data_IF_486215369460
#
_entry.id   IF_486215369460
#
_cell.length_a   1.000
_cell.length_b   1.000
_cell.length_c   1.000
_cell.angle_alpha   90.00
_cell.angle_beta   90.00
_cell.angle_gamma   90.00
#
_symmetry.space_group_name_H-M   'P 1'
#
loop_
_entity.id
_entity.type
_entity.pdbx_description
1 polymer ?
#
# COMPACT_ATOMS: atom_id res chain seq x y z
N UNK A 1 -11.66 11.25 -12.79
CA UNK A 1 -10.29 11.36 -11.89
C UNK A 1 -10.95 10.83 -10.45
N UNK A 2 -10.09 10.29 -9.66
CA UNK A 2 -10.73 10.19 -8.16
C UNK A 2 -9.36 11.27 -7.43
N UNK A 3 -9.86 12.46 -7.16
CA UNK A 3 -9.31 13.72 -6.26
C UNK A 3 -8.20 12.89 -5.08
N UNK A 4 -9.10 12.21 -4.21
CA UNK A 4 -8.42 11.37 -3.34
C UNK A 4 -7.84 10.34 -3.23
N UNK A 5 -7.74 9.75 -4.25
CA UNK A 5 -6.30 8.60 -4.45
C UNK A 5 -5.23 9.85 -5.03
N UNK A 6 -5.35 10.77 -5.85
CA UNK A 6 -4.50 11.82 -6.69
C UNK A 6 -3.97 12.50 -4.91
N UNK A 7 -4.68 12.96 -4.41
CA UNK A 7 -3.81 14.24 -3.08
C UNK A 7 -3.36 12.91 -1.98
N UNK A 8 -3.66 11.69 -1.87
CA UNK A 8 -2.91 10.64 -0.80
C UNK A 8 -1.92 10.23 -1.80
N UNK A 9 -1.47 9.56 -3.08
CA UNK A 9 -0.15 9.89 -3.25
C UNK A 9 0.62 10.96 -3.20
N UNK A 10 -0.12 12.33 -3.21
CA UNK A 10 0.86 13.48 -3.19
C UNK A 10 1.56 13.79 -2.12
N UNK A 11 1.11 12.84 -1.03
CA UNK A 11 1.86 13.11 0.82
C UNK A 11 2.70 11.99 1.04
N UNK A 12 3.68 12.39 1.41
CA UNK A 12 4.74 11.66 2.20
C UNK A 12 4.03 10.56 3.01
N UNK A 13 4.57 9.47 3.07
CA UNK A 13 4.31 8.59 4.62
C UNK A 13 4.92 7.08 4.50
N UNK A 14 6.26 7.54 4.18
CA UNK A 14 6.85 5.58 4.92
C UNK A 14 6.28 4.69 6.22
N UNK A 15 6.51 3.81 5.93
CA UNK A 15 6.30 3.16 7.48
C UNK A 15 6.92 3.33 8.47
N UNK A 16 6.08 4.03 9.53
CA UNK A 16 6.32 4.71 10.94
C UNK A 16 6.80 6.54 10.99
N UNK A 17 6.27 6.99 9.76
CA UNK A 17 6.27 8.22 9.37
C UNK A 17 4.96 8.55 8.90
N UNK A 18 3.75 7.84 8.78
CA UNK A 18 2.66 7.46 8.27
C UNK A 18 1.17 9.14 8.91
N UNK A 19 1.84 10.07 10.14
CA UNK A 19 1.25 10.76 10.16
C UNK A 19 0.12 12.31 9.44
N UNK A 20 1.21 12.01 8.56
CA UNK A 20 0.05 13.24 7.22
C UNK A 20 -0.79 12.62 6.40
N UNK A 21 -0.74 11.57 6.27
CA UNK A 21 -1.42 10.48 5.59
C UNK A 21 -2.77 10.06 6.87
N UNK A 22 -2.17 10.33 7.54
CA UNK A 22 -3.72 9.61 8.74
C UNK A 22 -4.11 11.15 9.01
N UNK A 23 -3.74 12.15 9.05
CA UNK A 23 -4.66 13.42 9.16
C UNK A 23 -5.04 13.88 7.76
N UNK A 24 -5.28 13.67 6.66
CA UNK A 24 -5.67 13.45 5.98
C UNK A 24 -7.03 12.33 5.40
N UNK A 25 -6.68 10.89 6.29
CA UNK A 25 -7.28 10.31 5.86
C UNK A 25 -8.69 10.85 6.80
N UNK A 26 -8.37 11.12 8.56
CA UNK A 26 -9.28 11.60 9.28
C UNK A 26 -10.29 12.68 8.99
N UNK A 27 -9.57 13.70 8.02
CA UNK A 27 -10.25 14.90 7.45
C UNK A 27 -11.29 14.18 6.77
N UNK A 28 -11.12 13.44 5.78
CA UNK A 28 -12.19 13.01 4.59
C UNK A 28 -13.10 11.70 5.37
N UNK A 29 -13.05 11.10 6.27
CA UNK A 29 -13.60 10.12 6.58
C UNK A 29 -14.45 10.36 7.94
N UNK A 30 -13.87 11.61 8.87
CA UNK A 30 -14.17 12.67 10.31
C UNK A 30 -15.48 12.79 10.17
N UNK A 31 -16.42 13.59 8.70
CA UNK A 31 -17.97 13.63 8.88
C UNK A 31 -18.64 12.39 8.42
N UNK A 32 -18.45 11.39 8.37
CA UNK A 32 -19.24 10.00 7.48
C UNK A 32 -18.83 9.26 8.55
N UNK A 33 -17.80 8.72 9.30
CA UNK A 33 -17.74 7.85 10.62
C UNK A 33 -18.68 8.16 12.02
N UNK A 34 -19.27 6.99 12.37
CA UNK A 34 -20.00 7.47 13.55
C UNK A 34 -19.12 7.50 14.68
N UNK A 35 -17.95 6.77 14.70
CA UNK A 35 -16.95 6.85 15.80
C UNK A 35 -15.48 6.36 14.90
N UNK A 36 -14.74 7.15 15.46
CA UNK A 36 -12.95 6.99 15.34
C UNK A 36 -12.31 7.19 16.71
N UNK A 37 -11.45 6.06 16.74
CA UNK A 37 -10.61 5.73 17.51
C UNK A 37 -8.92 5.10 16.69
N UNK A 38 -7.83 5.96 17.24
CA UNK A 38 -6.51 5.92 16.53
C UNK A 38 -5.30 5.08 17.79
N UNK A 39 -5.01 3.79 17.18
CA UNK A 39 -4.33 3.13 18.03
C UNK A 39 -3.06 3.63 18.21
N UNK A 40 -2.31 3.15 19.36
CA UNK A 40 -0.89 4.07 19.72
C UNK A 40 -0.51 4.04 19.37
N UNK A 41 0.37 2.54 17.60
CA UNK A 41 0.74 2.86 16.72
C UNK A 41 0.81 4.28 15.53
N UNK A 42 -0.61 4.27 15.53
CA UNK A 42 -1.18 5.24 14.50
C UNK A 42 -2.59 4.88 13.60
N UNK A 43 -3.05 3.50 13.77
CA UNK A 43 -3.39 3.23 12.41
C UNK A 43 -5.31 3.57 13.01
N UNK A 44 -6.11 3.77 12.39
CA UNK A 44 -7.31 4.43 12.36
C UNK A 44 -8.24 3.36 12.25
N UNK A 45 -8.87 3.06 13.10
CA UNK A 45 -10.05 2.24 13.29
C UNK A 45 -11.48 3.24 13.45
N UNK A 46 -12.03 3.23 12.33
CA UNK A 46 -13.49 3.91 11.84
C UNK A 46 -14.36 3.47 11.69
N UNK A 47 -15.58 3.08 12.53
CA UNK A 47 -16.81 2.94 12.58
C UNK A 47 -17.93 3.16 11.60
N UNK A 48 -18.90 2.50 11.14
CA UNK A 48 -20.17 2.75 10.16
C UNK A 48 -21.38 2.25 10.59
N UNK A 49 -22.24 3.31 11.13
CA UNK A 49 -23.93 2.56 11.29
C UNK A 49 -24.05 2.22 10.01
N UNK A 50 -24.97 1.43 9.77
CA UNK A 50 -25.70 0.26 8.69
C UNK A 50 -27.26 0.39 9.56
N UNK A 51 -27.84 0.28 8.36
CA UNK A 51 -29.58 0.26 8.67
C UNK A 51 -29.93 -0.75 9.55
N UNK A 52 -28.91 -1.53 9.71
CA UNK A 52 -28.88 -2.74 10.49
C UNK A 52 -27.77 -2.87 11.57
N UNK A 53 -27.63 -3.70 12.85
CA UNK A 53 -26.52 -4.30 13.36
C UNK A 53 -25.88 -5.16 12.61
N UNK A 54 -24.70 -5.12 12.17
CA UNK A 54 -24.17 -6.72 11.54
C UNK A 54 -24.28 -8.11 12.23
N UNK A 55 -24.73 -8.88 11.47
CA UNK A 55 -24.69 -10.28 12.16
C UNK A 55 -23.41 -11.24 12.26
N UNK A 56 -22.38 -10.58 10.89
CA UNK A 56 -21.27 -11.12 11.31
C UNK A 56 -20.44 -9.45 11.06
N UNK A 57 -19.72 -9.42 12.48
CA UNK A 57 -18.44 -8.18 12.15
C UNK A 57 -17.58 -7.75 11.94
N UNK A 58 -17.41 -7.18 10.87
CA UNK A 58 -16.85 -7.02 9.42
C UNK A 58 -16.07 -5.96 8.91
N UNK A 59 -14.52 -6.29 9.13
CA UNK A 59 -13.83 -4.98 9.34
C UNK A 59 -13.03 -5.14 7.47
N UNK A 60 -12.81 -3.83 6.62
CA UNK A 60 -12.36 -3.81 5.59
C UNK A 60 -11.64 -2.73 6.27
N UNK A 61 -9.97 -3.51 5.47
CA UNK A 61 -8.86 -3.04 5.53
C UNK A 61 -7.74 -2.59 5.02
N UNK A 62 -7.35 -1.38 4.80
CA UNK A 62 -6.14 -0.82 3.63
C UNK A 62 -4.99 -0.77 4.35
N UNK A 63 -3.43 -0.48 3.90
CA UNK A 63 -2.80 0.22 5.18
C UNK A 63 -2.57 1.80 4.38
N UNK A 64 -2.10 2.25 5.11
CA UNK A 64 -1.65 3.91 4.90
C UNK A 64 -0.11 4.16 4.48
N UNK A 65 0.47 3.22 4.92
CA UNK A 65 2.49 3.55 4.52
C UNK A 65 2.43 2.82 2.88
N UNK A 66 3.96 3.32 2.72
CA UNK A 66 4.62 3.06 1.83
C UNK A 66 5.99 2.54 1.94
N UNK A 67 6.61 1.82 1.07
CA UNK A 67 8.14 1.42 1.06
C UNK A 67 8.98 3.04 0.76
N UNK A 68 10.17 3.07 1.80
CA UNK A 68 10.70 4.14 1.41
C UNK A 68 12.22 4.06 2.06
N UNK A 69 13.22 4.87 2.77
CA UNK A 69 14.28 4.86 3.09
C UNK A 69 14.45 5.89 4.31
N UNK A 70 15.34 5.43 5.08
CA UNK A 70 16.03 6.34 6.22
C UNK A 70 17.60 6.58 6.15
N UNK A 71 17.48 7.73 6.89
CA UNK A 71 18.54 8.10 7.31
C UNK A 71 19.28 7.51 7.76
N UNK A 72 20.72 7.35 7.70
CA UNK A 72 21.35 6.29 8.48
C UNK A 72 22.48 7.13 9.22
N UNK A 73 23.12 7.70 8.56
CA UNK A 73 24.53 8.85 8.66
C UNK A 73 24.90 9.14 7.97
N UNK A 74 25.87 10.77 8.03
CA UNK A 74 26.24 11.49 7.14
C UNK A 74 27.65 11.23 7.21
N UNK A 75 28.49 11.19 5.98
CA UNK A 75 29.09 11.39 5.35
C UNK A 75 30.28 12.52 5.70
N UNK A 76 31.80 12.07 5.48
CA UNK A 76 32.64 13.76 5.45
C UNK A 76 32.47 14.44 4.52
N UNK A 77 32.08 14.07 3.72
CA UNK A 77 31.82 14.26 1.95
C UNK A 77 30.45 15.01 2.13
N UNK A 78 29.83 15.21 3.37
CA UNK A 78 28.15 15.59 2.69
C UNK A 78 27.44 14.39 1.97
N UNK A 79 27.47 13.33 1.75
CA UNK A 79 26.94 12.55 1.42
C UNK A 79 26.04 11.52 2.45
N UNK A 80 24.92 11.51 2.15
CA UNK A 80 23.64 10.81 2.74
C UNK A 80 23.81 9.59 3.18
N UNK A 81 23.83 8.74 3.86
CA UNK A 81 24.01 6.91 3.46
C UNK A 81 22.22 6.68 4.59
N UNK A 82 21.79 5.58 3.76
CA UNK A 82 20.44 5.28 4.11
C UNK A 82 20.16 3.60 4.02
N UNK A 83 19.06 3.64 4.83
CA UNK A 83 18.80 2.14 4.48
C UNK A 83 17.38 2.29 4.20
N UNK A 84 16.52 0.82 3.30
CA UNK A 84 15.09 0.77 2.70
C UNK A 84 14.52 0.69 4.19
N UNK A 85 13.18 1.07 4.27
CA UNK A 85 11.87 0.77 4.85
C UNK A 85 11.13 0.15 4.15
N UNK A 86 10.38 -1.22 4.17
CA UNK A 86 9.76 -1.63 3.41
C UNK A 86 10.89 -2.77 2.08
N UNK A 87 10.30 -3.44 1.41
CA UNK A 87 11.07 -4.09 0.42
C UNK A 87 11.40 -3.52 -0.96
N UNK A 88 12.58 -2.74 -1.04
CA UNK A 88 12.73 -2.22 -2.33
C UNK A 88 13.74 -2.60 -2.78
N UNK A 89 13.97 -2.80 -4.33
CA UNK A 89 14.95 -3.81 -5.30
C UNK A 89 15.56 -2.11 -5.32
N UNK A 90 17.26 -2.90 -4.90
CA UNK A 90 18.41 -1.78 -5.26
C UNK A 90 18.21 -1.16 -6.32
N UNK A 91 17.72 -2.13 -7.51
CA UNK A 91 18.22 -1.83 -8.69
C UNK A 91 17.13 -0.46 -9.47
N UNK A 92 16.15 -0.22 -8.76
CA UNK A 92 15.63 0.73 -9.31
C UNK A 92 15.98 2.30 -8.50
N UNK A 93 16.58 1.86 -7.16
CA UNK A 93 17.20 3.12 -6.75
C UNK A 93 18.04 4.10 -7.26
N UNK A 94 19.50 3.66 -8.24
CA UNK A 94 20.17 4.91 -8.33
C UNK A 94 19.62 5.48 -9.41
N UNK A 95 20.07 7.11 -9.56
CA UNK A 95 19.68 7.93 -10.61
C UNK A 95 18.37 8.46 -10.05
N UNK A 96 17.89 8.07 -8.87
CA UNK A 96 15.95 8.60 -8.54
C UNK A 96 16.63 9.74 -7.63
N UNK A 97 15.13 10.95 -7.81
CA UNK A 97 15.34 12.03 -6.84
C UNK A 97 14.34 11.73 -5.97
N UNK A 98 14.96 12.06 -4.94
CA UNK A 98 14.07 11.77 -3.62
C UNK A 98 13.78 12.68 -2.84
N UNK A 99 12.54 12.91 -2.05
CA UNK A 99 12.78 14.10 -0.65
C UNK A 99 13.30 13.56 0.53
N UNK A 100 13.78 14.56 1.27
CA UNK A 100 14.36 13.80 2.83
C UNK A 100 13.75 14.66 3.73
N UNK A 101 13.17 14.11 4.79
CA UNK A 101 12.55 14.67 6.22
C UNK A 101 11.07 15.98 5.67
N UNK A 102 10.95 16.60 7.14
CA UNK A 102 10.09 17.59 7.06
C UNK A 102 10.00 18.30 5.74
N UNK A 103 10.86 18.94 5.60
CA UNK A 103 11.26 19.98 4.97
C UNK A 103 11.49 19.80 2.96
N UNK A 104 11.01 18.44 2.67
CA UNK A 104 11.79 17.93 1.75
C UNK A 104 12.41 18.30 0.91
N UNK A 105 13.32 17.91 1.76
CA UNK A 105 15.01 18.27 0.77
C UNK A 105 15.21 17.44 -0.24
N UNK A 106 15.57 18.07 -1.26
CA UNK A 106 16.16 17.28 -2.39
C UNK A 106 16.87 16.86 -2.49
N UNK A 107 17.28 15.47 -3.16
CA UNK A 107 18.70 14.82 -3.32
C UNK A 107 18.16 13.58 -4.06
N UNK A 108 19.57 13.34 -5.06
CA UNK A 108 19.83 12.44 -5.79
C UNK A 108 20.45 10.94 -5.34
N UNK A 109 19.73 9.87 -5.67
CA UNK A 109 20.65 8.53 -5.12
C UNK A 109 21.57 8.55 -6.19
N UNK A 110 22.93 8.40 -5.70
CA UNK A 110 24.07 8.43 -6.42
C UNK A 110 24.97 7.01 -6.14
N UNK A 111 25.36 6.35 -7.33
CA UNK A 111 26.33 5.32 -7.32
C UNK A 111 27.42 5.52 -7.86
N UNK A 112 29.13 4.32 -7.43
CA UNK A 112 30.25 4.75 -8.66
C UNK A 112 30.11 4.95 -10.01
N UNK A 113 30.54 5.62 -10.86
CA UNK A 113 30.01 6.12 -12.01
C UNK A 113 30.76 4.69 -12.44
N UNK A 114 30.36 4.29 -13.85
CA UNK A 114 30.70 3.21 -14.61
C UNK A 114 31.69 3.04 -14.93
N UNK A 115 32.79 3.99 -15.57
CA UNK A 115 34.09 3.83 -15.84
C UNK A 115 35.06 3.53 -14.78
N UNK A 116 35.48 3.58 -13.34
CA UNK A 116 35.54 4.15 -12.60
C UNK A 116 35.31 1.95 -12.06
N UNK A 117 34.49 1.72 -11.93
CA UNK A 117 33.81 0.07 -12.01
C UNK A 117 34.82 -0.62 -12.81
N UNK A 118 35.45 -1.88 -11.99
CA UNK A 118 35.76 -3.22 -13.03
C UNK A 118 34.80 -3.84 -13.68
N UNK A 119 35.42 -4.77 -14.66
CA UNK A 119 34.18 -5.51 -15.43
C UNK A 119 33.33 -6.59 -14.60
N UNK A 120 33.85 -7.25 -13.71
CA UNK A 120 32.61 -8.26 -12.48
C UNK A 120 31.84 -7.00 -11.79
N UNK A 121 32.20 -6.05 -11.28
CA UNK A 121 31.15 -4.91 -10.56
C UNK A 121 30.22 -4.55 -11.33
N UNK A 122 30.18 -4.19 -12.95
CA UNK A 122 29.71 -4.18 -13.60
C UNK A 122 28.22 -4.73 -14.00
N UNK A 123 28.60 -6.01 -13.79
CA UNK A 123 27.86 -7.45 -13.97
C UNK A 123 27.19 -7.55 -12.68
N UNK A 124 26.98 -6.80 -11.47
CA UNK A 124 26.31 -7.06 -10.81
C UNK A 124 25.36 -5.70 -9.68
N UNK A 125 24.53 -6.23 -9.26
CA UNK A 125 23.58 -5.17 -8.83
C UNK A 125 24.17 -4.22 -7.75
N UNK A 126 24.18 -3.03 -7.66
CA UNK A 126 24.82 -2.47 -6.63
C UNK A 126 24.14 -2.67 -5.48
N UNK A 127 24.86 -3.00 -4.10
CA UNK A 127 24.20 -3.14 -2.84
C UNK A 127 23.66 -1.86 -2.09
N UNK A 128 22.83 -1.86 -1.22
CA UNK A 128 21.83 -0.81 -0.53
C UNK A 128 23.03 0.93 -0.09
N UNK A 129 24.31 -0.16 0.45
CA UNK A 129 25.48 0.25 1.59
C UNK A 129 26.66 0.93 0.41
N UNK A 130 26.47 0.88 -0.79
CA UNK A 130 26.98 1.25 -1.63
C UNK A 130 26.57 2.62 -2.17
N UNK A 131 25.39 2.80 -2.11
CA UNK A 131 24.27 4.06 -2.30
C UNK A 131 24.85 5.12 -1.60
N UNK A 132 24.44 6.36 -1.85
CA UNK A 132 24.50 7.39 -1.09
C UNK A 132 23.68 8.53 -1.52
N UNK A 133 22.51 9.13 -0.95
CA UNK A 133 22.07 10.62 -1.12
C UNK A 133 22.91 11.72 -1.29
N UNK A 134 23.29 12.20 -2.63
CA UNK A 134 23.87 13.42 -2.87
C UNK A 134 22.41 14.83 -2.45
N UNK A 135 22.72 15.56 -1.80
CA UNK A 135 21.90 16.85 -1.82
C UNK A 135 22.55 18.10 -1.88
N UNK A 136 24.01 17.99 -2.99
CA UNK A 136 24.61 19.30 -2.90
C UNK A 136 25.51 20.07 -1.82
N UNK A 137 25.58 19.32 -0.75
CA UNK A 137 26.38 19.71 0.21
C UNK A 137 28.19 19.40 0.11
N UNK A 138 28.85 20.55 0.77
CA UNK A 138 30.03 20.30 0.69
C UNK A 138 30.89 19.73 1.46
N UNK A 139 30.22 19.55 2.55
CA UNK A 139 30.55 18.26 3.42
C UNK A 139 29.25 18.11 4.92
N UNK A 140 30.21 17.94 5.58
CA UNK A 140 28.91 17.07 6.73
C UNK A 140 28.57 18.10 7.39
N UNK A 141 28.90 19.32 8.02
CA UNK A 141 28.31 20.08 8.73
C UNK A 141 27.32 20.94 7.88
N UNK A 142 27.52 21.03 6.86
CA UNK A 142 26.11 22.14 5.77
C UNK A 142 25.17 21.29 5.57
N UNK A 143 25.42 19.35 5.14
CA UNK A 143 24.81 18.01 5.21
C UNK A 143 24.03 18.08 6.58
N UNK A 144 24.34 18.13 7.94
CA UNK A 144 24.08 18.42 9.35
C UNK A 144 22.96 19.51 9.68
N UNK A 145 22.84 20.72 8.95
CA UNK A 145 22.50 21.87 8.76
C UNK A 145 20.68 21.07 8.48
N UNK A 146 21.12 20.73 7.62
CA UNK A 146 19.07 20.38 7.14
C UNK A 146 18.78 18.94 7.25
N UNK A 147 19.98 17.75 7.49
CA UNK A 147 19.25 16.51 7.32
C UNK A 147 19.88 16.03 8.65
N UNK A 148 19.24 15.22 9.33
CA UNK A 148 19.39 14.07 10.54
C UNK A 148 19.18 12.30 10.20
N UNK A 149 20.05 11.57 10.91
CA UNK A 149 19.85 10.43 10.98
C UNK A 149 18.41 10.34 11.36
N UNK A 150 17.97 9.25 10.83
CA UNK A 150 16.50 9.41 11.36
C UNK A 150 15.44 10.02 10.66
N UNK A 151 15.81 11.13 9.77
CA UNK A 151 14.56 11.43 8.61
C UNK A 151 15.05 10.41 7.51
N UNK A 152 12.79 10.29 7.03
CA UNK A 152 12.76 9.72 6.18
C UNK A 152 12.72 10.12 5.08
N UNK A 153 12.93 9.50 3.94
CA UNK A 153 13.04 9.71 2.45
C UNK A 153 12.16 9.10 1.40
N UNK A 154 11.45 10.14 0.60
CA UNK A 154 10.21 8.98 -0.27
C UNK A 154 11.04 9.31 -1.52
N UNK A 155 11.00 8.94 -2.66
CA UNK A 155 10.71 9.27 -4.08
C UNK A 155 10.26 10.61 -4.25
N UNK A 156 10.65 11.12 -5.56
CA UNK A 156 9.40 12.12 -5.73
C UNK A 156 7.94 11.92 -6.23
N UNK A 157 6.99 12.98 -5.90
CA UNK A 157 5.65 12.60 -5.95
C UNK A 157 5.36 13.15 -7.59
N UNK A 158 4.35 12.34 -7.95
CA UNK A 158 4.13 12.43 -9.60
C UNK A 158 2.91 11.62 -9.63
N UNK A 159 1.67 12.34 -10.38
CA UNK A 159 0.95 11.60 -10.38
C UNK A 159 0.18 12.09 -11.84
N UNK A 160 0.41 10.64 -12.25
CA UNK A 160 -0.21 10.66 -14.10
C UNK A 160 -1.42 9.75 -14.03
N UNK A 161 -2.66 10.50 -15.17
CA UNK A 161 -3.84 9.83 -15.33
C UNK A 161 -4.01 9.73 -17.05
N UNK A 162 -4.41 8.85 -17.33
CA UNK A 162 -4.44 8.89 -19.04
C UNK A 162 -6.04 8.21 -19.43
N UNK A 163 -6.93 8.57 -18.36
CA UNK A 163 -8.31 7.62 -18.64
C UNK A 163 -8.13 6.04 -19.02
N UNK A 164 -7.22 5.85 -18.76
CA UNK A 164 -7.18 3.91 -18.32
C UNK A 164 -5.99 3.40 -17.65
N UNK A 165 -4.95 4.18 -17.07
CA UNK A 165 -4.52 4.03 -15.95
C UNK A 165 -3.73 4.99 -15.40
N UNK A 166 -3.54 4.89 -14.34
CA UNK A 166 -2.97 5.55 -12.85
C UNK A 166 -1.76 4.92 -12.97
N UNK A 167 -0.70 6.50 -12.85
CA UNK A 167 0.62 6.08 -12.84
C UNK A 167 1.01 7.20 -10.95
N UNK A 168 1.73 6.51 -10.42
CA UNK A 168 2.33 7.06 -8.94
C UNK A 168 2.73 6.28 -8.12
N UNK A 169 4.10 6.74 -7.45
CA UNK A 169 4.36 6.32 -6.27
C UNK A 169 3.24 5.91 -5.20
N UNK A 170 3.44 4.39 -4.27
CA UNK A 170 2.44 4.43 -3.11
C UNK A 170 1.22 4.11 -4.03
N UNK A 171 0.89 3.52 -4.64
CA UNK A 171 -0.31 3.24 -5.07
C UNK A 171 -0.79 1.85 -4.19
N UNK A 172 0.13 1.31 -4.17
CA UNK A 172 -0.10 0.39 -3.00
C UNK A 172 0.54 1.28 -1.71
N UNK A 173 -0.25 1.24 -0.82
CA UNK A 173 -1.92 1.27 -0.91
C UNK A 173 -2.63 2.18 -0.86
N UNK A 174 -2.16 3.61 -1.64
CA UNK A 174 -3.22 4.43 -1.13
C UNK A 174 -4.72 4.27 -2.07
N UNK A 175 -4.42 3.43 -2.99
CA UNK A 175 -5.65 3.07 -3.51
C UNK A 175 -6.56 2.23 -2.98
N UNK A 176 -6.29 1.49 -2.02
CA UNK A 176 -7.03 0.65 -1.34
C UNK A 176 -7.66 2.08 -0.03
N UNK A 177 -6.39 2.50 0.33
CA UNK A 177 -6.74 3.90 1.60
C UNK A 177 -8.32 4.51 0.50
N UNK A 178 -8.03 5.05 -0.51
CA UNK A 178 -9.04 6.02 -1.28
C UNK A 178 -10.26 5.18 -1.86
N UNK A 179 -10.02 3.64 -1.44
CA UNK A 179 -11.42 2.97 -1.91
C UNK A 179 -12.06 3.02 -0.45
N UNK A 180 -11.58 2.59 0.43
CA UNK A 180 -12.17 2.76 1.83
C UNK A 180 -12.55 4.32 2.02
N UNK A 181 -11.98 5.28 1.73
CA UNK A 181 -12.75 6.62 1.92
C UNK A 181 -14.44 6.73 0.99
N UNK A 182 -14.23 6.37 -0.14
CA UNK A 182 -14.79 6.22 -0.95
C UNK A 182 -16.15 5.36 -0.24
N UNK A 183 -15.91 4.23 0.15
CA UNK A 183 -17.05 3.61 1.07
C UNK A 183 -17.43 4.22 2.37
N UNK A 184 -16.91 4.75 2.69
CA UNK A 184 -17.05 5.61 3.76
C UNK A 184 -18.03 6.42 3.56
N UNK A 185 -17.48 7.57 2.98
CA UNK A 185 -18.80 8.70 1.76
C UNK A 185 -19.95 8.18 1.25
N UNK A 186 -19.91 7.69 0.37
CA UNK A 186 -20.63 7.18 -0.89
C UNK A 186 -21.52 5.93 -0.60
N UNK A 187 -21.42 4.61 0.24
CA UNK A 187 -22.01 3.87 0.29
C UNK A 187 -23.14 3.99 1.26
N UNK A 188 -24.95 3.91 1.27
CA UNK A 188 -25.26 3.80 2.00
C UNK A 188 -25.21 2.42 2.83
N UNK A 189 -24.54 2.28 3.67
CA UNK A 189 -24.72 0.46 4.06
C UNK A 189 -25.82 0.31 5.24
N UNK A 190 -26.18 -1.13 4.60
CA UNK A 190 -27.62 -1.63 5.02
C UNK A 190 -27.04 -2.54 6.62
N UNK A 191 -25.78 -3.05 7.00
CA UNK A 191 -25.26 -3.25 8.30
C UNK A 191 -24.19 -2.42 8.64
N UNK A 192 -23.71 -2.72 9.74
CA UNK A 192 -22.44 -1.49 10.59
C UNK A 192 -21.37 -2.72 9.97
N UNK A 193 -20.30 -1.96 9.94
CA UNK A 193 -19.06 -1.72 9.07
C UNK A 193 -18.08 -1.22 10.06
N UNK A 194 -16.77 -2.06 9.67
CA UNK A 194 -15.70 -1.11 10.88
C UNK A 194 -14.91 -1.31 9.37
N UNK A 195 -13.82 -0.13 9.68
CA UNK A 195 -13.01 -0.03 8.65
C UNK A 195 -11.52 0.28 9.32
N UNK A 196 -10.43 0.01 8.83
CA UNK A 196 -9.20 -0.15 9.36
C UNK A 196 -8.17 0.60 8.30
N UNK A 197 -7.80 2.01 8.68
CA UNK A 197 -6.08 2.25 7.80
C UNK A 197 -5.29 1.78 8.40
N UNK A 198 -4.51 0.84 8.39
CA UNK A 198 -3.24 0.15 8.76
C UNK A 198 -2.17 1.20 8.58
N UNK A 199 -0.94 1.14 9.93
CA UNK A 199 0.14 1.85 9.91
C UNK A 199 1.45 0.69 9.42
N UNK A 200 2.33 0.48 9.31
CA UNK A 200 3.34 -0.14 9.16
C UNK A 200 3.42 -2.09 8.76
N UNK A 201 2.26 -1.57 7.35
CA UNK A 201 2.25 -2.96 6.69
C UNK A 201 3.38 -3.74 6.18
N UNK A 202 4.08 -2.55 5.28
CA UNK A 202 5.69 -2.71 4.48
C UNK A 202 6.47 -3.16 5.85
N UNK A 203 6.85 -3.04 6.90
CA UNK A 203 7.89 -3.32 7.67
C UNK A 203 6.68 -4.97 9.03
N UNK A 204 5.96 -5.11 8.50
CA UNK A 204 5.37 -6.84 9.51
C UNK A 204 4.14 -6.54 9.50
N UNK A 205 3.37 -5.89 9.06
CA UNK A 205 1.71 -6.17 9.22
C UNK A 205 1.46 -5.46 10.56
N UNK A 206 2.54 -4.51 11.24
CA UNK A 206 2.61 -4.56 12.75
C UNK A 206 0.80 -3.33 13.22
N UNK A 207 0.12 -2.61 12.30
CA UNK A 207 -0.88 -1.78 12.75
C UNK A 207 -1.83 -2.50 12.39
N UNK A 208 -2.29 -3.16 11.66
CA UNK A 208 -3.48 -4.23 11.58
C UNK A 208 -3.25 -5.29 12.72
N UNK A 209 -1.70 -6.02 12.84
CA UNK A 209 -2.18 -6.80 14.36
C UNK A 209 -2.45 -6.32 15.12
N UNK A 210 -2.19 -5.00 15.64
CA UNK A 210 -2.58 -4.38 16.59
C UNK A 210 -3.95 -3.71 16.94
N UNK A 211 -4.60 -3.47 15.46
CA UNK A 211 -6.04 -3.05 15.11
C UNK A 211 -6.65 -3.96 15.14
N UNK A 212 -6.35 -5.28 14.40
CA UNK A 212 -7.54 -6.50 14.56
C UNK A 212 -7.80 -7.11 15.99
N UNK A 213 -6.53 -7.07 16.58
CA UNK A 213 -6.78 -7.11 18.54
C UNK A 213 -7.75 -6.54 19.05
N UNK A 214 -7.88 -5.20 19.14
CA UNK A 214 -8.64 -4.46 19.72
C UNK A 214 -9.96 -4.14 19.41
N UNK A 215 -10.34 -4.45 17.86
CA UNK A 215 -11.53 -4.63 17.34
C UNK A 215 -12.60 -5.88 17.12
N UNK A 216 -11.67 -6.73 17.41
CA UNK A 216 -12.45 -8.27 17.12
C UNK A 216 -13.22 -8.50 15.95
N UNK A 217 -13.01 -8.88 15.09
CA UNK A 217 -14.19 -8.78 14.14
C UNK A 217 -13.71 -10.29 13.54
N UNK A 218 -14.93 -10.69 13.14
CA UNK A 218 -15.43 -12.35 12.98
C UNK A 218 -14.93 -12.23 11.69
N UNK A 219 -15.29 -11.42 10.71
CA UNK A 219 -14.64 -11.47 9.48
C UNK A 219 -13.74 -10.36 8.79
N UNK A 220 -13.04 -9.94 8.06
CA UNK A 220 -12.39 -8.99 7.28
C UNK A 220 -12.16 -9.33 5.34
N UNK A 221 -12.39 -8.22 4.98
CA UNK A 221 -11.80 -7.94 3.19
C UNK A 221 -10.65 -7.26 3.53
N UNK A 222 -9.67 -7.23 2.99
CA UNK A 222 -8.24 -6.43 3.16
C UNK A 222 -8.42 -6.28 1.41
N UNK A 223 -8.65 -4.92 1.04
CA UNK A 223 -8.18 -4.51 0.08
C UNK A 223 -6.46 -4.02 -0.05
N UNK A 224 -6.21 -3.88 -1.95
CA UNK A 224 -4.71 -4.21 -1.64
C UNK A 224 -4.31 -4.35 -3.02
N UNK A 225 -2.84 -3.51 -3.15
CA UNK A 225 -2.69 -3.39 -4.96
C UNK A 225 -1.40 -5.15 -4.61
N UNK A 226 -1.40 -5.80 -5.83
CA UNK A 226 -1.35 -7.04 -6.08
C UNK A 226 -0.20 -6.95 -7.37
N UNK A 227 1.21 -7.61 -7.59
CA UNK A 227 2.03 -7.31 -8.46
C UNK A 227 1.21 -8.36 -9.33
N UNK A 228 1.16 -7.70 -10.51
CA UNK A 228 0.59 -8.18 -11.85
C UNK A 228 1.82 -9.05 -12.51
N UNK A 229 2.74 -8.79 -12.79
CA UNK A 229 4.07 -9.39 -13.71
C UNK A 229 3.72 -9.78 -14.99
N UNK A 230 2.77 -8.68 -15.80
CA UNK A 230 1.72 -8.64 -16.78
C UNK A 230 2.69 -7.78 -17.61
N UNK A 231 3.98 -7.77 -17.99
CA UNK A 231 5.15 -7.01 -18.66
C UNK A 231 5.98 -7.71 -19.43
N UNK A 232 6.05 -7.03 -20.53
CA UNK A 232 6.74 -7.67 -22.08
C UNK A 232 7.54 -8.52 -21.49
N UNK A 233 7.73 -9.85 -22.46
CA UNK A 233 8.32 -10.71 -22.44
C UNK A 233 8.46 -11.79 -21.16
N UNK A 234 7.30 -11.72 -20.53
CA UNK A 234 6.78 -12.37 -19.46
C UNK A 234 5.61 -13.66 -20.17
N UNK A 235 5.85 -14.82 -20.03
CA UNK A 235 5.45 -15.85 -20.40
C UNK A 235 3.70 -15.89 -19.61
N UNK A 236 2.59 -16.07 -20.22
CA UNK A 236 1.31 -16.14 -19.58
C UNK A 236 1.27 -16.92 -18.27
N UNK A 237 1.99 -18.19 -18.41
CA UNK A 237 1.97 -18.89 -17.01
C UNK A 237 2.75 -18.28 -15.76
N UNK A 238 3.80 -17.50 -15.97
CA UNK A 238 4.30 -16.58 -14.56
C UNK A 238 3.94 -15.40 -14.73
N UNK A 239 2.59 -14.85 -15.38
CA UNK A 239 1.82 -13.92 -14.52
C UNK A 239 1.17 -14.10 -13.71
N UNK A 240 1.37 -12.92 -12.45
CA UNK A 240 0.44 -13.00 -10.77
C UNK A 240 -0.76 -12.73 -11.45
N UNK A 241 -1.06 -11.85 -12.15
CA UNK A 241 -2.36 -11.28 -12.74
C UNK A 241 -1.89 -10.38 -13.42
N UNK A 242 -3.51 -9.78 -14.32
CA UNK A 242 -3.43 -8.67 -15.77
C UNK A 242 -4.13 -7.73 -15.17
N UNK A 243 -3.46 -6.61 -15.64
CA UNK A 243 -3.88 -5.02 -15.89
C UNK A 243 -5.32 -5.38 -16.69
N UNK A 244 -6.35 -4.57 -16.07
CA UNK A 244 -7.54 -4.55 -16.81
C UNK A 244 -8.74 -5.88 -17.10
N UNK A 245 -8.58 -6.89 -15.88
CA UNK A 245 -8.55 -8.12 -16.40
C UNK A 245 -9.83 -7.80 -14.73
N UNK A 246 -10.10 -6.99 -13.90
CA UNK A 246 -10.50 -6.65 -13.63
C UNK A 246 -9.20 -7.05 -11.82
N UNK A 247 -10.67 -6.82 -10.11
CA UNK A 247 -10.01 -7.22 -9.23
C UNK A 247 -9.15 -8.41 -8.94
N UNK A 248 -8.41 -9.14 -8.36
CA UNK A 248 -7.69 -10.14 -8.17
C UNK A 248 -8.29 -10.73 -6.92
N UNK A 249 -8.55 -11.75 -6.44
CA UNK A 249 -8.85 -12.56 -5.49
C UNK A 249 -7.87 -13.86 -5.35
N UNK A 250 -7.26 -13.63 -4.32
CA UNK A 250 -6.40 -14.21 -3.77
C UNK A 250 -6.93 -15.74 -3.35
N UNK A 251 -6.29 -17.14 -2.95
CA UNK A 251 -6.97 -18.38 -2.08
C UNK A 251 -6.01 -18.50 -1.47
N UNK A 252 -4.69 -18.02 -1.71
CA UNK A 252 -3.38 -18.63 -0.77
C UNK A 252 -2.31 -17.22 -0.86
N UNK A 253 -1.29 -16.68 0.26
CA UNK A 253 0.27 -16.17 -0.01
C UNK A 253 0.75 -16.85 1.06
N UNK A 254 2.30 -16.17 1.14
CA UNK A 254 3.17 -16.51 1.89
C UNK A 254 2.44 -16.77 3.42
N UNK A 255 1.35 -16.22 3.80
CA UNK A 255 1.21 -16.00 5.14
C UNK A 255 -0.40 -16.14 5.76
N UNK A 256 -1.18 -16.41 4.36
CA UNK A 256 -2.52 -17.08 4.51
C UNK A 256 -2.89 -17.42 3.45
N UNK A 257 -3.96 -18.19 4.13
CA UNK A 257 -4.88 -18.89 3.33
C UNK A 257 -6.31 -18.34 3.93
N UNK A 258 -6.62 -17.82 2.62
CA UNK A 258 -7.87 -17.02 2.88
C UNK A 258 -9.35 -18.21 2.50
N UNK A 259 -10.36 -17.74 3.32
CA UNK A 259 -11.56 -18.41 3.43
C UNK A 259 -12.43 -18.79 2.14
N UNK A 260 -12.29 -20.15 2.03
CA UNK A 260 -12.49 -20.22 0.92
C UNK A 260 -14.38 -19.62 -0.16
N UNK A 261 -15.10 -19.84 1.24
CA UNK A 261 -16.50 -19.46 0.88
C UNK A 261 -16.49 -18.01 0.86
N UNK A 262 -15.41 -17.27 1.03
CA UNK A 262 -15.57 -15.57 0.71
C UNK A 262 -15.12 -15.36 -0.90
N UNK A 263 -13.96 -16.34 -0.99
CA UNK A 263 -13.04 -16.54 -2.40
C UNK A 263 -14.53 -16.75 -3.42
N UNK A 264 -14.93 -17.77 -3.15
CA UNK A 264 -16.16 -18.33 -4.35
C UNK A 264 -16.96 -17.20 -4.14
N UNK A 265 -17.66 -16.44 -2.66
CA UNK A 265 -18.63 -15.53 -2.94
C UNK A 265 -18.09 -14.19 -3.81
N UNK A 266 -16.87 -13.49 -4.05
CA UNK A 266 -16.43 -13.15 -4.46
C UNK A 266 -16.73 -12.81 -6.29
N UNK A 267 -16.62 -14.24 -6.84
CA UNK A 267 -16.39 -14.37 -8.09
C UNK A 267 -18.04 -14.71 -8.14
N UNK A 268 -19.06 -14.77 -7.61
CA UNK A 268 -20.52 -14.74 -7.64
C UNK A 268 -21.13 -13.60 -7.24
N UNK A 269 -20.77 -12.90 -6.64
CA UNK A 269 -21.35 -11.28 -6.13
C UNK A 269 -20.56 -10.89 -8.12
N UNK A 270 -19.50 -11.13 -8.48
CA UNK A 270 -18.40 -10.07 -9.73
C UNK A 270 -18.99 -10.79 -10.98
N UNK A 271 -19.58 -11.97 -11.22
CA UNK A 271 -20.84 -12.30 -12.06
C UNK A 271 -22.01 -11.79 -12.12
N UNK A 272 -22.57 -11.57 -10.81
CA UNK A 272 -24.13 -11.61 -10.87
C UNK A 272 -24.00 -9.95 -11.55
N UNK A 273 -23.05 -9.15 -10.87
CA UNK A 273 -22.75 -7.46 -11.19
C UNK A 273 -21.88 -7.52 -12.53
N UNK A 274 -21.44 -8.42 -13.31
CA UNK A 274 -20.97 -8.16 -14.52
C UNK A 274 -19.71 -7.62 -14.22
N UNK A 275 -18.89 -7.80 -13.12
CA UNK A 275 -17.71 -6.98 -13.11
C UNK A 275 -16.14 -8.38 -13.44
N UNK A 276 -16.04 -8.08 -14.27
CA UNK A 276 -14.64 -8.96 -14.59
C UNK A 276 -13.66 -9.35 -13.06
N UNK A 277 -13.46 -10.39 -12.73
CA UNK A 277 -12.61 -10.77 -11.72
C UNK A 277 -11.62 -11.98 -11.86
N UNK A 278 -10.80 -12.09 -11.64
CA UNK A 278 -9.72 -13.16 -11.61
C UNK A 278 -9.14 -13.35 -10.54
N UNK A 279 -8.32 -14.81 -10.54
CA UNK A 279 -7.75 -15.78 -9.40
C UNK A 279 -6.31 -14.47 -9.16
N UNK A 280 -5.41 -14.20 -8.13
CA UNK A 280 -3.96 -14.25 -8.21
C UNK A 280 -3.37 -15.20 -8.35
N UNK A 281 -2.64 -15.67 -9.60
CA UNK A 281 -2.05 -17.47 -10.32
C UNK A 281 -0.82 -17.61 -9.48
N UNK A 282 -0.25 -16.78 -8.21
CA UNK A 282 1.09 -17.39 -7.78
C UNK A 282 0.79 -17.41 -6.52
N UNK A 283 1.47 -18.25 -5.76
CA UNK A 283 1.80 -18.08 -4.00
C UNK A 283 2.37 -16.99 -3.48
N UNK A 284 2.79 -15.91 -3.65
CA UNK A 284 3.69 -14.63 -3.42
C UNK A 284 3.62 -13.58 -2.56
N UNK A 285 4.21 -12.90 -2.13
CA UNK A 285 4.01 -11.32 -0.68
C UNK A 285 3.33 -12.02 0.09
N UNK A 286 2.47 -10.94 1.08
CA UNK A 286 1.80 -11.46 2.03
C UNK A 286 0.99 -10.10 2.33
N UNK A 287 0.36 -9.85 3.01
CA UNK A 287 -0.24 -8.61 3.30
C UNK A 287 -0.76 -9.02 4.52
N UNK A 288 -1.54 -7.46 5.08
CA UNK A 288 -2.20 -7.66 6.07
C UNK A 288 -2.99 -8.54 6.87
N UNK A 289 -3.85 -9.11 5.78
CA UNK A 289 -4.19 -11.04 5.88
C UNK A 289 -3.71 -11.69 7.12
N UNK A 290 -2.39 -11.70 6.86
CA UNK A 290 -1.93 -12.48 7.38
C UNK A 290 -1.25 -11.88 8.83
N UNK A 291 -1.83 -10.67 9.41
CA UNK A 291 -2.07 -10.45 11.04
C UNK A 291 -3.36 -10.60 11.06
N UNK A 292 -4.38 -10.25 10.71
CA UNK A 292 -5.73 -10.20 10.81
C UNK A 292 -6.13 -11.84 11.07
N UNK A 293 -6.42 -12.79 9.92
CA UNK A 293 -6.79 -13.43 10.33
C UNK A 293 -6.40 -14.95 11.42
N UNK A 294 -4.79 -14.56 11.92
CA UNK A 294 -4.62 -15.20 13.21
C UNK A 294 -4.60 -14.17 14.47
N UNK A 295 -5.85 -13.07 14.18
CA UNK A 295 -5.72 -12.02 15.54
C UNK A 295 -7.08 -13.05 16.17
N UNK A 296 -6.71 -12.95 17.88
CA UNK A 296 -7.60 -13.95 18.75
C UNK A 296 -7.91 -14.87 18.48
N UNK A 297 -9.22 -15.92 18.28
CA UNK A 297 -9.50 -17.29 18.07
C UNK A 297 -9.58 -17.02 16.48
N UNK A 298 -9.32 -16.34 15.94
CA UNK A 298 -9.37 -16.37 14.38
C UNK A 298 -10.19 -15.15 13.70
N UNK A 299 -9.56 -14.82 12.44
CA UNK A 299 -10.85 -13.97 12.16
C UNK A 299 -11.07 -14.69 10.17
N UNK A 300 -12.28 -14.97 9.84
CA UNK A 300 -12.59 -15.44 8.85
C UNK A 300 -12.34 -14.22 7.48
N UNK A 301 -11.67 -14.49 6.18
CA UNK A 301 -10.33 -13.38 5.29
C UNK A 301 -10.69 -13.74 4.44
N UNK A 302 -10.58 -12.56 3.25
CA UNK A 302 -10.68 -12.67 1.82
C UNK A 302 -10.00 -11.21 1.69
N UNK A 303 -8.89 -11.33 0.53
CA UNK A 303 -8.38 -10.32 -0.70
C UNK A 303 -8.96 -9.86 -1.73
N UNK A 304 -9.01 -8.76 -1.73
CA UNK A 304 -9.65 -8.19 -3.01
C UNK A 304 -8.40 -7.27 -3.28
N UNK A 305 -7.43 -7.43 -4.60
CA UNK A 305 -6.40 -6.51 -4.71
C UNK A 305 -6.96 -5.88 -5.92
N UNK A 306 -6.01 -4.70 -5.90
CA UNK A 306 -6.01 -4.57 -7.29
C UNK A 306 -4.20 -4.84 -8.46
N UNK A 307 -4.44 -5.19 -9.44
CA UNK A 307 -3.41 -5.66 -10.18
C UNK A 307 -2.50 -4.02 -10.44
N UNK A 308 -1.44 -4.45 -9.85
CA UNK A 308 -0.29 -3.36 -9.83
C UNK A 308 0.83 -3.62 -10.62
N UNK A 309 1.60 -2.62 -11.47
CA UNK A 309 2.58 -3.02 -12.46
C UNK A 309 3.93 -2.07 -10.96
N UNK A 310 4.74 -2.49 -11.62
CA UNK A 310 6.25 -1.92 -10.77
C UNK A 310 5.97 -1.74 -9.13
N UNK A 311 5.23 -2.09 -8.63
CA UNK A 311 5.70 -2.04 -7.23
C UNK A 311 6.57 -2.04 -6.06
N UNK A 312 6.19 -1.46 -5.20
CA UNK A 312 7.99 -1.11 -4.51
C UNK A 312 8.61 -0.38 -5.59
N UNK A 313 8.36 0.45 -6.02
CA UNK A 313 9.18 1.13 -6.87
C UNK A 313 8.60 2.90 -7.05
N UNK A 314 9.72 3.76 -7.63
CA UNK A 314 9.09 5.04 -8.18
C UNK A 314 7.85 5.53 -8.40
N UNK A 315 7.63 4.81 -9.29
CA UNK A 315 6.57 4.80 -10.15
C UNK A 315 5.70 3.11 -10.41
N UNK A 316 4.73 2.78 -9.63
CA UNK A 316 3.33 1.90 -9.96
C UNK A 316 2.06 2.55 -11.05
N UNK A 317 1.84 1.59 -11.72
CA UNK A 317 0.94 1.41 -12.66
C UNK A 317 -0.56 0.59 -12.30
N UNK A 318 -1.61 1.48 -12.18
CA UNK A 318 -2.92 0.59 -11.93
C UNK A 318 -4.15 0.83 -12.91
N UNK A 319 -5.05 -0.42 -13.20
CA UNK A 319 -6.11 0.26 -13.91
C UNK A 319 -6.94 1.10 -13.87
N UNK A 320 -7.69 1.83 -14.28
CA UNK A 320 -8.51 2.73 -13.83
C UNK A 320 -10.30 2.08 -13.74
N UNK A 321 -10.24 1.12 -14.55
CA UNK A 321 -11.26 0.35 -14.63
C UNK A 321 -11.30 -0.77 -13.67
N UNK A 322 -10.02 -1.15 -13.31
CA UNK A 322 -10.11 -2.15 -11.89
C UNK A 322 -10.40 -1.80 -10.83
N UNK A 323 -9.75 -0.42 -10.56
CA UNK A 323 -9.75 0.21 -9.33
C UNK A 323 -10.85 0.54 -9.05
N UNK A 324 -12.37 0.86 -10.42
CA UNK A 324 -13.72 1.06 -10.27
C UNK A 324 -14.32 -0.01 -9.88
N UNK A 325 -14.06 -1.02 -10.66
CA UNK A 325 -14.41 -2.75 -10.15
C UNK A 325 -14.46 -3.12 -8.79
N UNK A 326 -13.18 -2.50 -8.80
CA UNK A 326 -12.90 -3.25 -7.08
C UNK A 326 -14.03 -2.31 -5.84
N UNK A 327 -13.65 -1.19 -6.30
CA UNK A 327 -14.69 -0.36 -5.48
C UNK A 327 -16.01 -1.26 -5.55
N UNK A 328 -16.89 -1.61 -6.37
CA UNK A 328 -18.04 -2.08 -6.57
C UNK A 328 -17.69 -3.67 -5.93
N UNK A 329 -17.51 -4.09 -6.26
CA UNK A 329 -17.35 -5.59 -5.95
C UNK A 329 -16.82 -5.67 -4.41
N UNK A 330 -16.00 -4.96 -3.88
CA UNK A 330 -15.97 -4.75 -1.76
C UNK A 330 -17.33 -4.66 -1.39
N UNK A 331 -18.03 -3.81 -1.57
CA UNK A 331 -19.11 -2.66 -1.20
C UNK A 331 -20.54 -4.31 -1.83
N UNK A 332 -20.37 -4.78 -2.81
CA UNK A 332 -21.46 -6.15 -3.13
C UNK A 332 -20.60 -7.33 -1.56
N UNK A 333 -19.23 -7.32 -1.32
CA UNK A 333 -19.38 -8.51 -0.79
C UNK A 333 -19.53 -8.10 0.96
N UNK A 334 -18.87 -7.07 1.39
CA UNK A 334 -18.94 -6.28 2.28
C UNK A 334 -20.69 -6.38 2.85
N UNK A 335 -21.28 -6.21 2.15
CA UNK A 335 -23.36 -5.95 2.24
C UNK A 335 -23.36 -7.95 2.35
N UNK A 336 -23.08 -8.82 2.17
CA UNK A 336 -23.01 -10.32 2.24
C UNK A 336 -22.85 -10.36 3.30
N UNK A 337 -21.43 -10.35 3.29
CA UNK A 337 -21.20 -10.59 5.00
C UNK A 337 -21.15 -10.66 5.70
N UNK A 338 -21.55 -9.01 6.00
CA UNK A 338 -22.28 -8.30 7.06
C UNK A 338 -23.60 -8.95 7.36
N UNK A 339 -24.16 -9.10 6.71
CA UNK A 339 -25.83 -9.96 6.69
C UNK A 339 -25.32 -11.54 7.02
N UNK A 340 -24.78 -11.99 6.77
CA UNK A 340 -24.15 -13.77 7.19
C UNK A 340 -24.33 -13.74 8.95
#
# INVERSE_FOLDING_TARGET
>A
MDQILKELCSIRGISGDEKLVQQKILKEIGPFADSISITPLGSILAHKKGKYPAKTKLLISAHMDEVGMIITHIGKEGLLHFTTVGGIDPRVLAGRTVKIGDQEIPGVIGMKPIHVLSAAEREKTVPIEDLAIDIGASGKEEASSVVSPGDSVTFERIFYENGHTIMSPALDDRAGCAILIFLMRKVEWKYDTDFLFAVQEEVGLNGSKTAAFADQPQASIIVETTTAADVAGMAPENRVCVLGKGPVISFMDKRTIYDREYCRMAFEEAKKAGIPCQYKQAVAGGNDAGAIHTSRSGVRTVAVSLPGRYLHSPMSVISCKDYENAKSLITLMAERIAGE
#
